data_IF_190020336494
#
_entry.id   IF_190020336494
#
_cell.length_a   1.000
_cell.length_b   1.000
_cell.length_c   1.000
_cell.angle_alpha   90.00
_cell.angle_beta   90.00
_cell.angle_gamma   90.00
#
_symmetry.space_group_name_H-M   'P 1'
#
loop_
_entity.id
_entity.type
_entity.pdbx_description
1 polymer ?
#
# COMPACT_ATOMS: atom_id res chain seq x y z
N UNK A 1 17.01 0.51 30.95
CA UNK A 1 15.54 -0.41 30.07
C UNK A 1 14.34 0.10 30.69
N UNK A 2 13.21 0.16 29.47
CA UNK A 2 12.26 0.30 30.09
C UNK A 2 11.31 -0.63 30.06
N UNK A 3 10.09 -0.26 31.15
CA UNK A 3 8.94 -1.40 30.90
C UNK A 3 7.82 -1.40 29.80
N UNK A 4 7.16 -1.65 29.25
CA UNK A 4 6.26 -1.71 28.25
C UNK A 4 4.56 -2.40 29.16
N UNK A 5 3.83 -1.69 28.70
CA UNK A 5 2.72 -2.36 28.42
C UNK A 5 2.12 -3.10 27.59
N UNK A 6 1.51 -4.37 27.37
CA UNK A 6 0.87 -5.04 25.65
C UNK A 6 -0.43 -4.67 26.04
N UNK A 7 -1.36 -4.33 25.03
CA UNK A 7 -2.90 -4.58 24.88
C UNK A 7 -2.78 -5.47 23.51
N UNK A 8 -4.28 -6.54 23.51
CA UNK A 8 -4.06 -7.35 22.13
C UNK A 8 -5.71 -6.45 21.79
N UNK A 9 -5.73 -6.90 20.52
CA UNK A 9 -6.42 -6.95 19.58
C UNK A 9 -7.69 -7.93 19.86
N UNK A 10 -8.42 -8.36 18.63
CA UNK A 10 -9.10 -9.77 18.46
C UNK A 10 -8.84 -10.92 18.29
N UNK A 11 -7.66 -10.70 17.77
CA UNK A 11 -6.20 -11.92 17.77
C UNK A 11 -4.88 -11.70 18.86
N UNK A 12 -4.32 -12.50 19.18
CA UNK A 12 -3.45 -12.35 20.00
C UNK A 12 -2.13 -12.71 19.46
N UNK A 13 -2.31 -14.13 18.39
CA UNK A 13 -0.97 -14.83 17.38
C UNK A 13 -1.17 -14.86 16.14
N UNK A 14 -0.88 -14.35 15.46
CA UNK A 14 -0.24 -14.53 13.52
C UNK A 14 -0.76 -16.31 13.91
N UNK A 15 -0.46 -16.70 12.31
CA UNK A 15 -0.05 -18.06 12.01
C UNK A 15 1.21 -18.37 11.65
N UNK A 16 1.94 -17.61 12.72
CA UNK A 16 3.33 -18.31 12.94
C UNK A 16 3.67 -18.25 14.27
N UNK A 17 2.87 -18.02 15.41
CA UNK A 17 2.82 -17.59 16.67
C UNK A 17 3.27 -16.57 17.03
N UNK A 18 3.14 -15.78 16.33
CA UNK A 18 4.16 -14.34 17.02
C UNK A 18 2.86 -13.62 17.38
N UNK A 19 3.11 -12.88 18.70
CA UNK A 19 1.83 -12.05 19.70
C UNK A 19 2.18 -11.00 18.60
N UNK A 20 0.82 -10.65 18.05
CA UNK A 20 0.17 -9.56 17.66
C UNK A 20 -0.33 -8.47 18.63
N UNK A 21 0.18 -7.21 19.45
CA UNK A 21 0.39 -6.41 20.25
C UNK A 21 0.24 -4.90 20.15
N UNK A 22 -0.91 -4.15 20.47
CA UNK A 22 -0.04 -2.69 21.10
C UNK A 22 0.87 -2.59 21.93
N UNK A 23 1.56 -2.04 21.39
CA UNK A 23 2.84 -2.12 22.99
C UNK A 23 2.60 -0.33 23.30
N UNK A 24 2.87 -0.14 24.48
CA UNK A 24 2.38 1.44 25.17
C UNK A 24 3.57 1.33 25.84
N UNK A 25 4.00 2.26 26.12
CA UNK A 25 5.03 3.35 26.93
C UNK A 25 4.56 4.42 27.38
N UNK A 26 4.15 4.31 29.11
CA UNK A 26 3.87 5.47 29.81
C UNK A 26 2.35 5.96 28.98
N UNK A 27 1.31 5.27 28.91
CA UNK A 27 0.29 5.14 28.00
C UNK A 27 0.31 5.52 26.58
N UNK A 28 1.40 6.26 26.46
CA UNK A 28 1.57 6.16 25.18
C UNK A 28 1.52 4.88 23.65
N UNK A 29 0.63 4.93 22.85
CA UNK A 29 0.93 3.89 21.85
C UNK A 29 1.82 3.94 21.13
N UNK A 30 2.92 3.25 21.18
CA UNK A 30 3.92 3.28 20.26
C UNK A 30 3.86 3.19 18.87
N UNK A 31 3.08 1.65 18.63
CA UNK A 31 2.54 1.78 17.19
C UNK A 31 2.23 2.71 16.23
N UNK A 32 1.00 3.31 17.11
CA UNK A 32 0.76 4.10 16.88
C UNK A 32 1.62 5.91 16.20
N UNK A 33 2.20 6.37 16.77
CA UNK A 33 3.42 7.17 16.85
C UNK A 33 4.27 6.52 15.34
N UNK A 34 4.49 5.20 15.60
CA UNK A 34 5.28 5.00 14.00
C UNK A 34 4.12 5.01 13.24
N UNK A 35 3.20 5.11 12.20
CA UNK A 35 2.36 5.42 11.47
C UNK A 35 2.51 6.86 11.65
N UNK A 36 1.82 7.31 12.82
CA UNK A 36 2.02 8.94 12.38
C UNK A 36 3.53 9.82 11.70
N UNK A 37 4.25 9.03 12.58
CA UNK A 37 5.45 9.77 11.81
C UNK A 37 6.07 9.02 10.56
N UNK A 38 5.34 8.62 9.74
CA UNK A 38 5.20 7.98 8.78
C UNK A 38 6.65 6.89 8.32
N UNK A 39 7.10 6.09 9.74
CA UNK A 39 7.88 5.02 9.87
C UNK A 39 7.03 3.47 9.51
N UNK A 40 5.79 3.52 9.45
CA UNK A 40 5.14 2.14 9.41
C UNK A 40 3.88 2.58 8.69
N UNK A 41 3.41 1.70 7.76
CA UNK A 41 1.91 1.62 7.56
C UNK A 41 1.19 0.88 8.37
N UNK A 42 -0.03 0.79 8.68
CA UNK A 42 -1.00 -0.16 9.58
C UNK A 42 -1.14 -1.02 8.89
N UNK A 43 -1.65 -2.14 9.59
CA UNK A 43 -2.05 -3.67 8.86
C UNK A 43 -2.98 -4.20 9.54
N UNK A 44 -4.28 -4.74 9.81
CA UNK A 44 -5.03 -5.17 10.69
C UNK A 44 -5.25 -7.05 9.46
N UNK A 45 -4.59 -7.54 9.83
CA UNK A 45 -4.79 -9.03 8.99
C UNK A 45 -6.35 -9.84 9.19
N UNK A 46 -6.39 -9.67 10.88
CA UNK A 46 -8.15 -10.39 11.25
C UNK A 46 -9.40 -8.99 10.61
N UNK A 47 -9.09 -8.16 10.13
CA UNK A 47 -9.92 -7.04 9.94
C UNK A 47 -9.89 -5.84 10.71
N UNK A 48 -10.65 -5.00 10.87
CA UNK A 48 -11.06 -3.62 11.67
C UNK A 48 -11.17 -3.90 12.82
N UNK A 49 -10.39 -3.61 13.89
CA UNK A 49 -10.59 -3.78 15.31
C UNK A 49 -10.92 -1.97 16.04
N UNK A 50 -11.28 -2.06 16.76
CA UNK A 50 -11.46 -1.14 17.92
C UNK A 50 -10.35 0.79 17.55
N UNK A 51 -8.94 -0.34 17.32
CA UNK A 51 -8.22 0.77 17.24
C UNK A 51 -8.26 0.90 15.57
N UNK A 52 -8.39 0.65 14.72
CA UNK A 52 -8.52 0.98 13.06
C UNK A 52 -8.61 2.25 12.94
N UNK A 53 -9.76 2.77 12.98
CA UNK A 53 -10.21 4.46 13.44
C UNK A 53 -8.67 5.22 13.66
N UNK A 54 -8.02 4.94 14.84
CA UNK A 54 -7.16 6.12 15.37
C UNK A 54 -6.08 6.23 14.56
N UNK A 55 -5.34 4.37 14.17
CA UNK A 55 -4.24 4.24 13.20
C UNK A 55 -5.12 4.95 11.40
N UNK A 56 -5.75 4.76 10.80
CA UNK A 56 -6.78 5.67 9.87
C UNK A 56 -6.54 7.11 10.05
N UNK A 57 -6.84 7.45 11.28
CA UNK A 57 -6.75 9.02 11.27
C UNK A 57 -5.17 9.77 11.26
N UNK A 58 -4.05 9.02 11.78
CA UNK A 58 -2.98 9.37 11.93
C UNK A 58 -2.33 9.18 10.78
N UNK A 59 -2.75 7.95 10.25
CA UNK A 59 -2.10 7.97 8.69
C UNK A 59 -2.49 8.72 7.75
N UNK A 60 -3.40 9.90 7.70
CA UNK A 60 -4.08 10.67 6.88
C UNK A 60 -3.12 11.79 7.10
N UNK A 61 -3.37 11.78 8.72
CA UNK A 61 -2.48 13.18 8.96
C UNK A 61 -1.02 13.01 8.46
N UNK A 62 0.03 11.79 8.61
CA UNK A 62 1.24 11.77 7.73
C UNK A 62 0.91 12.06 6.33
N UNK A 63 0.25 11.31 5.75
CA UNK A 63 -0.17 12.22 4.29
C UNK A 63 0.05 13.34 3.92
N UNK A 64 -0.92 14.22 4.73
CA UNK A 64 -1.06 15.27 4.78
C UNK A 64 0.51 16.27 5.00
N UNK A 65 1.21 15.97 5.90
CA UNK A 65 2.47 16.22 6.74
C UNK A 65 3.19 15.71 5.92
N UNK A 66 3.60 15.01 4.94
CA UNK A 66 4.15 14.28 3.92
C UNK A 66 5.69 13.81 4.55
N UNK A 67 5.28 12.94 5.61
CA UNK A 67 6.50 12.32 6.35
C UNK A 67 6.76 10.64 5.94
N UNK A 68 8.16 10.74 5.63
CA UNK A 68 8.90 9.58 5.67
C UNK A 68 8.08 8.85 4.84
N UNK A 69 7.47 7.64 4.91
CA UNK A 69 6.36 6.55 4.23
C UNK A 69 5.69 7.30 3.29
N UNK A 70 4.83 8.90 4.12
CA UNK A 70 4.10 9.48 3.79
C UNK A 70 4.46 10.71 2.58
N UNK A 71 5.83 10.68 2.16
CA UNK A 71 6.55 11.64 1.47
C UNK A 71 5.71 11.48 0.01
N UNK A 72 5.14 12.44 -0.44
CA UNK A 72 4.90 12.73 -1.74
C UNK A 72 6.16 12.29 -2.72
N UNK A 73 5.83 11.82 -3.84
CA UNK A 73 6.61 11.23 -5.37
C UNK A 73 6.82 13.35 -6.11
N UNK A 74 7.87 13.67 -6.00
CA UNK A 74 7.83 14.29 -6.93
C UNK A 74 7.98 14.01 -8.38
N UNK A 75 8.23 12.48 -8.89
CA UNK A 75 8.49 11.97 -10.32
C UNK A 75 7.20 13.31 -10.69
N UNK A 76 8.09 13.70 -12.32
CA UNK A 76 7.21 14.31 -13.45
C UNK A 76 5.42 13.12 -14.01
N UNK A 77 5.59 11.98 -13.54
CA UNK A 77 4.80 11.29 -13.75
C UNK A 77 3.46 11.10 -12.43
N UNK A 78 3.80 11.73 -11.24
CA UNK A 78 2.97 10.96 -9.67
C UNK A 78 1.70 11.79 -10.18
N UNK A 79 1.41 13.25 -10.67
CA UNK A 79 0.40 13.59 -10.80
C UNK A 79 -0.46 12.87 -12.01
N UNK A 80 0.28 12.63 -12.91
CA UNK A 80 -0.64 11.83 -14.21
C UNK A 80 -0.83 10.25 -13.81
N UNK A 81 -0.23 9.59 -12.78
CA UNK A 81 -0.97 8.23 -12.75
C UNK A 81 -2.02 8.21 -11.86
N UNK A 82 -3.13 7.73 -12.32
CA UNK A 82 -4.57 7.28 -11.05
C UNK A 82 -5.00 5.74 -11.33
N UNK A 83 -5.46 5.65 -10.28
CA UNK A 83 -6.28 4.47 -10.41
C UNK A 83 -7.67 4.31 -10.69
N UNK A 84 -7.27 3.77 -11.96
CA UNK A 84 -8.76 3.57 -12.97
C UNK A 84 -9.75 2.38 -12.44
N UNK A 85 -9.55 1.58 -11.63
CA UNK A 85 -9.80 0.45 -11.44
C UNK A 85 -9.65 -0.53 -10.45
N UNK A 86 -9.86 -0.78 -9.32
CA UNK A 86 -9.24 -1.92 -8.73
C UNK A 86 -10.30 -3.33 -8.08
N UNK A 87 -10.71 -4.21 -8.93
CA UNK A 87 -11.33 -5.15 -8.80
C UNK A 87 -10.96 -6.79 -8.16
N UNK A 88 -11.56 -6.78 -7.12
CA UNK A 88 -10.54 -7.35 -6.11
C UNK A 88 -11.44 -9.05 -6.27
N UNK A 89 -12.38 -9.39 -6.91
CA UNK A 89 -13.18 -10.58 -7.51
C UNK A 89 -11.81 -11.27 -8.73
N UNK A 90 -11.46 -9.96 -9.67
CA UNK A 90 -10.49 -10.70 -10.37
C UNK A 90 -9.05 -10.36 -10.20
N UNK A 91 -8.88 -9.96 -9.08
CA UNK A 91 -7.54 -9.64 -8.59
C UNK A 91 -6.67 -8.50 -9.57
N UNK A 92 -7.43 -7.52 -9.94
CA UNK A 92 -7.15 -6.73 -10.98
C UNK A 92 -6.64 -5.10 -10.46
N UNK A 93 -5.30 -4.32 -11.30
CA UNK A 93 -5.74 -2.75 -10.59
C UNK A 93 -5.43 -2.77 -11.97
N UNK A 94 -6.49 -1.69 -13.05
CA UNK A 94 -5.89 -0.39 -14.00
C UNK A 94 -5.77 0.81 -13.43
N UNK A 95 -4.49 0.92 -13.82
CA UNK A 95 -3.90 2.57 -13.83
C UNK A 95 -4.29 3.01 -15.36
N UNK A 96 -3.88 4.33 -14.97
CA UNK A 96 -4.38 5.40 -16.06
C UNK A 96 -3.21 6.50 -16.31
N UNK A 97 -2.84 6.31 -17.25
CA UNK A 97 -1.67 8.44 -17.30
C UNK A 97 -2.84 8.60 -17.92
N UNK A 98 -3.13 10.21 -17.49
CA UNK A 98 -3.95 10.99 -17.79
C UNK A 98 -3.60 12.54 -18.71
N UNK A 99 -2.12 12.59 -18.62
CA UNK A 99 -1.30 13.24 -19.09
C UNK A 99 -0.89 13.09 -20.93
N UNK A 100 -0.27 14.32 -21.31
CA UNK A 100 -0.04 13.83 -22.78
C UNK A 100 1.49 13.46 -23.10
N UNK A 101 1.93 13.05 -22.29
CA UNK A 101 3.55 12.47 -22.34
C UNK A 101 3.62 11.08 -21.69
N UNK A 102 4.14 10.29 -21.96
CA UNK A 102 4.87 8.49 -21.57
C UNK A 102 5.27 8.99 -20.38
N UNK A 103 4.91 7.66 -19.45
CA UNK A 103 5.61 7.53 -18.23
C UNK A 103 6.25 6.64 -18.04
N UNK A 104 7.25 6.57 -17.87
CA UNK A 104 8.33 5.75 -17.37
C UNK A 104 8.11 4.74 -15.85
N UNK A 105 8.14 4.13 -15.69
CA UNK A 105 7.30 3.48 -14.40
C UNK A 105 8.38 2.29 -13.90
N UNK A 106 9.61 2.32 -14.19
CA UNK A 106 10.81 1.26 -14.20
C UNK A 106 11.00 1.78 -12.18
N UNK A 107 11.24 0.54 -11.69
CA UNK A 107 11.08 0.63 -10.56
C UNK A 107 10.35 1.35 -9.58
N UNK A 108 9.04 1.28 -10.08
CA UNK A 108 8.18 1.70 -9.27
C UNK A 108 7.40 0.59 -8.92
N UNK A 109 6.78 0.78 -7.78
CA UNK A 109 5.80 -0.45 -7.38
C UNK A 109 4.42 -0.33 -6.94
N UNK A 110 3.66 -1.41 -6.92
CA UNK A 110 2.41 -1.40 -6.25
C UNK A 110 2.18 -2.43 -4.79
N UNK A 111 2.02 -1.97 -3.83
CA UNK A 111 1.93 -2.51 -2.85
C UNK A 111 0.38 -2.65 -2.15
N UNK A 112 0.13 -4.22 -1.55
CA UNK A 112 -0.67 -3.81 -0.54
C UNK A 112 -1.07 -3.46 0.87
N UNK A 113 -1.70 -3.15 1.48
CA UNK A 113 -1.41 -2.87 2.96
C UNK A 113 -0.74 -4.23 3.78
N UNK A 114 -0.29 -5.37 3.28
CA UNK A 114 0.34 -6.38 3.71
C UNK A 114 1.60 -6.50 3.43
N UNK A 115 1.97 -7.42 2.53
CA UNK A 115 3.54 -7.59 2.43
C UNK A 115 3.84 -7.99 0.69
N UNK A 116 2.51 -8.08 0.12
CA UNK A 116 2.50 -8.11 -1.50
C UNK A 116 3.23 -6.95 -2.24
N UNK A 117 4.13 -6.98 -2.66
CA UNK A 117 4.83 -6.21 -3.81
C UNK A 117 5.00 -6.78 -5.16
N UNK A 118 4.36 -5.68 -6.18
CA UNK A 118 4.97 -5.78 -7.23
C UNK A 118 5.79 -4.76 -7.43
N UNK A 119 6.82 -5.00 -8.52
CA UNK A 119 7.80 -3.51 -8.79
C UNK A 119 7.91 -3.99 -10.52
N UNK A 120 7.34 -2.71 -11.10
CA UNK A 120 7.25 -2.68 -12.66
C UNK A 120 9.17 -2.37 -13.29
N UNK A 121 9.28 -3.70 -14.49
CA UNK A 121 10.32 -3.48 -14.92
C UNK A 121 10.30 -2.18 -15.85
N UNK A 122 11.54 -2.30 -17.33
CA UNK A 122 11.10 -1.26 -18.12
C UNK A 122 10.16 -0.96 -19.08
N UNK A 123 8.65 -0.94 -18.45
CA UNK A 123 7.40 -0.54 -18.61
C UNK A 123 7.26 1.11 -19.12
N UNK A 124 6.52 1.42 -19.75
CA UNK A 124 6.13 2.50 -20.46
C UNK A 124 4.38 2.69 -20.39
N UNK A 125 4.23 3.43 -19.71
CA UNK A 125 2.38 3.85 -19.52
C UNK A 125 2.36 5.16 -20.53
N UNK A 126 1.95 4.98 -21.71
CA UNK A 126 1.55 5.32 -22.72
C UNK A 126 1.04 6.44 -22.30
N UNK A 127 1.04 7.66 -23.23
CA UNK A 127 -0.08 9.09 -22.68
C UNK A 127 -1.06 8.80 -23.54
N UNK A 128 -2.28 9.57 -22.23
CA UNK A 128 -3.73 8.90 -22.14
C UNK A 128 -3.77 7.26 -22.09
N UNK A 129 -3.29 6.62 -22.31
CA UNK A 129 -2.67 4.89 -21.63
C UNK A 129 -3.62 4.15 -20.71
N UNK A 130 -3.26 3.00 -20.78
CA UNK A 130 -3.99 2.56 -19.85
C UNK A 130 -3.38 0.69 -19.41
N UNK A 131 -2.85 0.46 -18.12
CA UNK A 131 -2.57 -0.68 -18.15
C UNK A 131 -3.10 -1.56 -17.08
N UNK A 132 -3.43 -2.86 -16.98
CA UNK A 132 -3.69 -3.76 -16.19
C UNK A 132 -2.62 -4.22 -15.56
N UNK A 133 -3.17 -4.26 -14.90
CA UNK A 133 -1.56 -5.32 -13.40
C UNK A 133 -3.30 -6.66 -12.64
N UNK A 134 -2.60 -7.59 -13.23
CA UNK A 134 -3.15 -9.10 -12.50
C UNK A 134 -2.86 -9.82 -11.98
N UNK A 135 -3.52 -10.45 -11.45
CA UNK A 135 -2.87 -11.39 -10.24
C UNK A 135 -3.02 -12.83 -11.14
N UNK A 136 -2.08 -13.17 -11.99
CA UNK A 136 -1.88 -14.31 -11.96
C UNK A 136 -0.50 -14.95 -12.77
N UNK A 137 -0.94 -16.43 -13.45
CA UNK A 137 0.44 -16.69 -14.27
C UNK A 137 -0.22 -16.48 -15.68
N UNK A 138 0.94 -16.13 -16.83
CA UNK A 138 0.80 -15.19 -18.09
C UNK A 138 2.28 -14.57 -18.75
N UNK A 139 1.48 -14.01 -19.48
CA UNK A 139 2.93 -13.11 -20.14
C UNK A 139 2.76 -11.78 -20.15
N UNK A 140 3.46 -10.99 -19.61
CA UNK A 140 3.36 -9.25 -20.02
C UNK A 140 3.10 -9.16 -21.38
N UNK A 141 1.90 -7.91 -21.71
CA UNK A 141 1.82 -7.09 -23.16
C UNK A 141 1.82 -5.84 -22.56
N UNK A 142 1.73 -5.49 -23.95
CA UNK A 142 1.84 -3.52 -23.83
C UNK A 142 0.94 -2.79 -22.72
N UNK A 143 -0.67 -3.51 -22.43
CA UNK A 143 -1.46 -3.32 -21.91
C UNK A 143 -1.88 -4.16 -20.44
N UNK A 144 -1.19 -4.94 -20.48
CA UNK A 144 -1.48 -5.87 -19.32
C UNK A 144 -0.54 -6.36 -18.88
N UNK A 145 0.16 -6.22 -17.27
CA UNK A 145 1.00 -7.25 -16.49
C UNK A 145 0.57 -7.64 -15.71
N UNK A 146 1.50 -9.06 -15.49
CA UNK A 146 0.85 -10.20 -14.77
C UNK A 146 1.93 -10.36 -13.53
N UNK A 147 1.35 -10.50 -12.72
CA UNK A 147 1.91 -9.98 -10.83
C UNK A 147 1.60 -11.85 -10.51
N UNK A 148 2.68 -12.50 -10.77
CA UNK A 148 2.82 -13.80 -10.45
C UNK A 148 3.13 -13.93 -8.93
N UNK A 149 3.56 -15.27 -8.99
CA UNK A 149 3.87 -16.21 -7.54
C UNK A 149 2.75 -16.08 -6.51
N UNK A 150 1.81 -15.10 -6.39
CA UNK A 150 1.00 -14.81 -5.75
C UNK A 150 -0.56 -15.07 -5.93
N UNK A 151 -1.46 -15.92 -5.03
CA UNK A 151 -2.92 -16.70 -5.13
C UNK A 151 -3.57 -15.40 -5.22
N UNK A 152 -3.65 -14.54 -4.43
CA UNK A 152 -4.03 -13.14 -4.48
C UNK A 152 -3.59 -11.84 -3.55
N UNK A 153 -3.73 -10.60 -4.32
CA UNK A 153 -3.23 -9.73 -3.13
C UNK A 153 -4.62 -9.01 -2.09
N UNK A 154 -5.84 -8.52 -3.37
CA UNK A 154 -6.76 -7.88 -2.57
C UNK A 154 -7.51 -8.54 -1.91
N UNK A 155 -7.48 -8.23 -0.91
CA UNK A 155 -9.03 -8.86 0.25
C UNK A 155 -10.24 -8.30 0.70
N UNK A 156 -11.11 -9.17 0.02
CA UNK A 156 -13.05 -8.44 0.15
C UNK A 156 -12.93 -7.63 1.57
N UNK A 157 -12.50 -8.14 2.96
CA UNK A 157 -12.70 -7.07 3.97
C UNK A 157 -12.10 -6.28 4.08
N UNK A 158 -11.36 -5.78 2.99
CA UNK A 158 -11.14 -4.54 2.98
C UNK A 158 -9.12 -4.92 2.78
N UNK A 159 -8.78 -3.68 2.31
CA UNK A 159 -7.18 -3.85 1.78
C UNK A 159 -6.93 -1.77 1.65
N UNK A 160 -5.35 -1.59 1.00
CA UNK A 160 -5.35 -0.26 0.47
C UNK A 160 -3.93 -0.89 -0.11
N UNK A 161 -4.09 -0.28 -1.69
CA UNK A 161 -3.22 0.12 -2.51
C UNK A 161 -2.46 1.22 -2.63
N UNK A 162 -1.01 1.13 -2.10
CA UNK A 162 0.08 1.87 -2.09
C UNK A 162 0.79 1.97 -3.55
N UNK A 163 0.88 2.95 -4.41
CA UNK A 163 1.65 3.44 -5.97
C UNK A 163 3.14 3.97 -5.33
N UNK A 164 3.83 3.77 -5.60
CA UNK A 164 4.96 4.45 -4.93
C UNK A 164 6.11 4.38 -6.26
N UNK A 165 6.75 5.88 -6.22
CA UNK A 165 7.60 5.81 -7.12
C UNK A 165 9.29 5.30 -7.37
N UNK A 166 10.21 4.95 -8.38
CA UNK A 166 11.46 4.23 -8.17
C UNK A 166 12.16 4.93 -7.11
N UNK A 167 12.11 5.39 -6.40
CA UNK A 167 12.15 6.11 -4.99
C UNK A 167 12.21 5.81 -3.65
N UNK A 168 11.06 5.52 -4.04
CA UNK A 168 9.59 4.80 -3.11
C UNK A 168 9.12 5.65 -2.11
N UNK A 169 8.72 7.04 -2.72
CA UNK A 169 7.61 8.32 -2.38
C UNK A 169 6.25 7.25 -2.99
N UNK A 170 5.25 8.37 -1.97
CA UNK A 170 4.37 7.92 -2.58
C UNK A 170 3.34 8.87 -3.51
N UNK A 171 2.89 7.76 -4.51
CA UNK A 171 2.39 9.02 -5.88
C UNK A 171 0.71 8.36 -5.63
N UNK A 172 0.36 7.49 -4.99
CA UNK A 172 -1.06 7.13 -4.91
C UNK A 172 -1.30 6.49 -3.71
N UNK A 173 -2.76 6.51 -2.74
CA UNK A 173 -3.19 5.63 -1.53
C UNK A 173 -4.36 5.24 -1.78
N UNK A 174 -4.86 4.55 -1.77
CA UNK A 174 -6.39 4.39 -2.28
C UNK A 174 -6.60 3.00 -1.37
N UNK A 175 -8.06 2.88 -0.24
CA UNK A 175 -8.23 2.32 0.32
C UNK A 175 -9.67 2.06 0.44
N UNK A 176 -10.05 0.41 0.80
CA UNK A 176 -11.92 0.46 0.53
C UNK A 176 -12.25 -0.85 1.63
#
# INVERSE_FOLDING_TARGET
NKSVELKFGKEKYDRYNRKLAYTYLNEMNINLQLVENGYANFYFPSGKDKYYQEFFDVWKKCINENLNLCEKSKDECADCIVLKDLNVKEQKVVLHNKCDFDCFLKNWSIKDEGRKKFIFGNFILKKFGEVEIKVEDGIDTKTKIVWENEDYVWTSSGDSLFLRDGKGKLVLYYTY
#
